data_IF_749399854381
#
_entry.id   IF_749399854381
#
_cell.length_a   1.000
_cell.length_b   1.000
_cell.length_c   1.000
_cell.angle_alpha   90.00
_cell.angle_beta   90.00
_cell.angle_gamma   90.00
#
_symmetry.space_group_name_H-M   'P 1'
#
loop_
_entity.id
_entity.type
_entity.pdbx_description
1 polymer ?
#
# COMPACT_ATOMS: atom_id res chain seq x y z
N UNK A 1 -8.49 2.91 2.22
CA UNK A 1 -7.62 3.25 1.37
C UNK A 1 -7.29 2.23 0.33
N UNK A 2 -6.50 0.69 0.85
CA UNK A 2 -6.40 -0.03 -0.21
C UNK A 2 -7.87 -0.73 -1.23
N UNK A 3 -8.62 -0.76 -0.67
CA UNK A 3 -9.82 -1.32 -1.37
C UNK A 3 -10.32 -0.17 -2.02
N UNK A 4 -10.08 0.77 -2.11
CA UNK A 4 -10.36 2.50 -2.84
C UNK A 4 -9.56 2.02 -3.98
N UNK A 5 -8.01 1.85 -3.53
CA UNK A 5 -7.38 1.70 -4.76
C UNK A 5 -7.67 0.34 -5.57
N UNK A 6 -8.19 -0.63 -5.04
CA UNK A 6 -8.22 -1.62 -5.97
C UNK A 6 -9.76 -1.54 -6.75
N UNK A 7 -10.52 -0.99 -5.89
CA UNK A 7 -11.77 -0.58 -6.92
C UNK A 7 -11.30 0.38 -8.17
N UNK A 8 -10.78 1.26 -7.82
CA UNK A 8 -9.86 2.11 -9.18
C UNK A 8 -9.14 1.57 -10.10
N UNK A 9 -8.53 0.42 -10.18
CA UNK A 9 -7.66 -0.49 -11.13
C UNK A 9 -8.68 -1.28 -11.43
N UNK A 10 -9.48 -1.73 -10.86
CA UNK A 10 -10.57 -2.61 -11.48
C UNK A 10 -11.65 -1.87 -12.27
N UNK A 11 -11.79 -0.47 -11.96
CA UNK A 11 -12.74 0.22 -12.80
C UNK A 11 -11.90 0.96 -13.85
N UNK A 12 -10.12 0.85 -13.83
CA UNK A 12 -9.83 1.83 -14.91
C UNK A 12 -9.63 0.18 -15.83
N UNK A 13 -9.33 -0.78 -15.75
CA UNK A 13 -9.28 -1.90 -16.20
C UNK A 13 -10.46 -2.48 -17.33
N UNK A 14 -12.11 -1.99 -16.06
CA UNK A 14 -13.50 -2.56 -17.15
C UNK A 14 -13.24 -0.76 -18.20
N UNK A 15 -13.15 0.66 -18.07
CA UNK A 15 -13.15 1.65 -18.78
C UNK A 15 -12.25 1.07 -20.21
N UNK A 16 -10.75 0.69 -20.14
CA UNK A 16 -10.01 0.03 -21.05
C UNK A 16 -10.63 -0.88 -21.90
N UNK A 17 -11.15 -1.65 -21.10
CA UNK A 17 -11.87 -3.03 -22.19
C UNK A 17 -13.27 -1.92 -23.16
N UNK A 18 -14.07 -0.83 -22.18
CA UNK A 18 -15.14 -0.63 -22.88
C UNK A 18 -14.40 0.47 -23.99
N UNK A 19 -13.11 0.88 -23.75
CA UNK A 19 -12.81 1.81 -25.44
C UNK A 19 -12.03 0.51 -26.06
N UNK A 20 -11.58 -0.31 -25.99
CA UNK A 20 -11.11 -1.47 -26.94
C UNK A 20 -12.61 -1.84 -27.34
N UNK A 21 -13.95 -1.81 -27.09
CA UNK A 21 -15.08 -2.05 -27.71
C UNK A 21 -15.39 -1.06 -29.08
N UNK A 22 -15.57 -0.07 -28.28
CA UNK A 22 -15.83 1.09 -29.20
C UNK A 22 -15.35 1.88 -30.30
N UNK A 23 -13.34 1.84 -29.55
CA UNK A 23 -12.81 2.58 -31.00
C UNK A 23 -11.33 1.23 -31.81
N UNK A 24 -11.61 0.32 -30.96
CA UNK A 24 -11.36 -1.09 -31.75
C UNK A 24 -9.71 -0.99 -31.01
N UNK A 25 -8.76 -1.73 -31.45
CA UNK A 25 -7.31 -1.68 -31.04
C UNK A 25 -6.76 -0.42 -31.72
N UNK A 26 -5.95 0.11 -30.39
CA UNK A 26 -5.35 1.56 -30.99
C UNK A 26 -3.94 1.22 -31.74
N UNK A 27 -3.96 2.11 -33.01
CA UNK A 27 -2.43 2.07 -33.67
C UNK A 27 -1.70 3.44 -33.51
N UNK A 28 -0.23 2.97 -34.03
CA UNK A 28 0.85 4.09 -33.95
C UNK A 28 1.19 4.75 -32.65
N UNK A 29 0.90 5.73 -32.28
CA UNK A 29 0.91 7.00 -31.26
C UNK A 29 -0.05 6.22 -29.95
N UNK A 30 -1.19 5.79 -30.35
CA UNK A 30 -2.10 5.31 -29.61
C UNK A 30 -1.70 3.82 -28.89
N UNK A 31 -1.30 3.09 -29.21
CA UNK A 31 -0.46 1.83 -28.77
C UNK A 31 0.46 2.04 -27.85
N UNK A 32 1.32 3.52 -27.54
CA UNK A 32 2.12 3.89 -26.73
C UNK A 32 1.79 4.63 -25.53
N UNK A 33 0.36 5.09 -25.53
CA UNK A 33 -0.37 5.30 -24.48
C UNK A 33 -1.01 4.31 -23.85
N UNK A 34 -1.72 3.13 -24.40
CA UNK A 34 -2.07 2.03 -23.89
C UNK A 34 -1.13 1.39 -23.34
N UNK A 35 0.19 1.05 -24.02
CA UNK A 35 1.50 0.19 -22.86
C UNK A 35 1.67 1.38 -21.52
N UNK A 36 2.12 2.34 -21.68
CA UNK A 36 1.79 3.35 -20.69
C UNK A 36 0.92 3.06 -19.72
N UNK A 37 -0.36 3.03 -20.42
CA UNK A 37 -1.57 3.04 -19.11
C UNK A 37 -1.57 1.63 -18.27
N UNK A 38 -1.06 0.18 -18.94
CA UNK A 38 -1.35 -0.92 -18.70
C UNK A 38 0.05 -0.97 -17.67
N UNK A 39 1.14 -0.71 -18.00
CA UNK A 39 2.44 -0.53 -17.41
C UNK A 39 2.17 0.16 -16.32
N UNK A 40 1.17 1.36 -16.03
CA UNK A 40 1.04 1.67 -14.92
C UNK A 40 0.24 1.15 -13.97
N UNK A 41 -0.87 0.38 -14.36
CA UNK A 41 -1.48 -0.52 -13.42
C UNK A 41 -0.86 -2.28 -13.15
N UNK A 42 -0.23 -2.51 -13.62
CA UNK A 42 0.74 -3.42 -13.19
C UNK A 42 1.68 -2.60 -11.99
N UNK A 43 2.54 -1.41 -12.26
CA UNK A 43 3.16 -0.81 -11.59
C UNK A 43 2.59 -0.64 -9.67
N UNK A 44 1.45 0.24 -10.44
CA UNK A 44 0.78 0.40 -9.13
C UNK A 44 0.04 -1.07 -8.01
N UNK A 45 -0.37 -1.85 -8.92
CA UNK A 45 -1.00 -2.74 -8.29
C UNK A 45 0.28 -4.04 -7.42
N UNK A 46 1.95 -3.45 -8.23
CA UNK A 46 2.97 -3.90 -7.41
C UNK A 46 2.89 -3.16 -6.26
N UNK A 47 2.96 -1.97 -6.45
CA UNK A 47 3.16 -1.27 -5.01
C UNK A 47 2.47 -1.43 -4.03
N UNK A 48 0.99 -1.34 -4.34
CA UNK A 48 0.19 -1.84 -3.35
C UNK A 48 0.34 -3.37 -2.67
N UNK A 49 0.89 -4.03 -3.46
CA UNK A 49 0.91 -5.45 -2.83
C UNK A 49 2.04 -5.05 -1.79
N UNK A 50 3.25 -4.66 -2.21
CA UNK A 50 4.74 -4.51 -1.46
C UNK A 50 4.48 -3.40 -0.10
N UNK A 51 3.68 -2.25 -0.23
CA UNK A 51 3.09 -1.58 0.81
C UNK A 51 2.63 -2.19 2.05
N UNK A 52 1.87 -3.10 1.44
CA UNK A 52 0.84 -4.14 2.48
C UNK A 52 1.70 -4.66 3.62
N UNK A 53 2.61 -4.78 3.16
CA UNK A 53 3.75 -5.67 4.10
C UNK A 53 4.20 -4.34 5.81
N UNK A 54 4.34 -3.58 5.21
CA UNK A 54 4.55 -2.39 6.72
C UNK A 54 2.92 -2.32 6.87
N UNK A 55 3.03 -3.09 7.93
CA UNK A 55 1.81 -2.81 9.14
C UNK A 55 2.31 -2.99 10.42
N UNK A 56 3.21 -2.30 10.51
CA UNK A 56 3.51 -1.25 12.03
C UNK A 56 2.49 -0.58 12.22
N UNK A 57 0.90 -1.06 12.20
CA UNK A 57 -0.05 -0.52 12.61
C UNK A 57 0.28 0.96 13.66
N UNK A 58 -0.21 1.89 13.60
CA UNK A 58 0.14 3.19 14.46
C UNK A 58 -0.54 2.42 16.00
N UNK A 59 -0.77 1.74 16.30
CA UNK A 59 -1.80 1.40 17.76
C UNK A 59 -0.76 0.36 18.28
N UNK A 60 -0.01 -0.34 17.31
CA UNK A 60 0.71 -1.36 17.51
C UNK A 60 2.01 -0.82 17.51
N UNK A 61 2.73 0.56 17.45
CA UNK A 61 3.47 1.25 17.60
C UNK A 61 3.46 1.88 19.15
N UNK A 62 1.85 2.32 19.45
CA UNK A 62 1.63 3.03 20.62
C UNK A 62 2.17 1.66 21.72
N UNK A 63 1.71 0.25 21.40
CA UNK A 63 1.57 -0.54 22.78
C UNK A 63 2.91 -0.67 22.99
N UNK A 64 3.88 -0.89 21.56
CA UNK A 64 5.28 -1.03 21.42
C UNK A 64 5.93 0.21 22.46
N UNK A 65 5.82 1.29 22.41
CA UNK A 65 6.08 2.72 23.73
C UNK A 65 5.67 2.55 24.97
N UNK A 66 4.31 1.91 25.21
CA UNK A 66 3.95 1.63 26.49
C UNK A 66 4.80 0.64 27.10
N UNK A 67 4.80 -0.28 26.47
CA UNK A 67 5.80 -1.51 26.75
C UNK A 67 7.13 -1.65 27.45
N UNK A 68 7.66 -0.59 26.38
CA UNK A 68 9.04 0.14 26.46
C UNK A 68 9.02 1.18 27.82
N UNK A 69 7.98 2.24 27.92
CA UNK A 69 7.86 2.61 28.67
C UNK A 69 7.93 1.87 30.86
N UNK A 70 7.06 0.95 30.59
CA UNK A 70 6.85 0.02 31.79
C UNK A 70 8.01 -0.93 31.73
N UNK A 71 9.06 -0.65 30.68
CA UNK A 71 10.14 -1.65 31.14
C UNK A 71 11.02 -0.77 31.64
N UNK A 72 11.03 0.08 31.37
CA UNK A 72 12.14 1.08 31.93
C UNK A 72 11.81 1.15 33.41
N UNK A 73 10.81 1.57 33.64
CA UNK A 73 10.12 1.61 35.16
C UNK A 73 10.43 0.52 35.90
N UNK A 74 10.37 -0.69 35.54
CA UNK A 74 11.00 -1.87 36.10
C UNK A 74 12.23 -1.71 36.43
N UNK A 75 13.08 -1.71 35.60
CA UNK A 75 14.54 -1.51 35.67
C UNK A 75 15.12 0.00 36.61
N UNK A 76 14.53 0.98 36.65
CA UNK A 76 14.92 1.90 37.53
C UNK A 76 14.42 1.93 38.76
N UNK A 77 13.05 0.99 39.18
CA UNK A 77 12.55 0.52 40.29
C UNK A 77 13.82 -0.43 40.91
N UNK A 78 14.12 -1.45 40.32
CA UNK A 78 15.52 -2.62 40.71
C UNK A 78 16.72 -2.33 40.59
N UNK A 79 17.21 -1.48 40.42
CA UNK A 79 18.53 -0.49 40.30
C UNK A 79 18.51 0.46 42.10
N UNK A 80 17.03 0.90 42.12
CA UNK A 80 16.64 1.40 43.29
C UNK A 80 17.08 0.65 44.44
N UNK A 81 16.17 -0.23 44.56
CA UNK A 81 16.38 -1.62 45.38
C UNK A 81 17.90 -2.70 45.88
N UNK A 82 18.52 -2.33 44.41
CA UNK A 82 20.15 -2.56 44.73
C UNK A 82 21.24 -2.05 45.70
N UNK A 83 20.76 -0.35 45.88
CA UNK A 83 21.40 0.44 46.54
C UNK A 83 21.19 0.61 47.70
#
# INVERSE_FOLDING_TARGET
MKHFAYLLNIGWLLWFGLLLIDKGLPSGKELLFVLIAIVTLVINTVVLMRLSETKESWLALLLQRKALEEKRKIVSIQDDLKK
#
